data_IF_674720378917
#
_entry.id   IF_674720378917
#
_cell.length_a   1.000
_cell.length_b   1.000
_cell.length_c   1.000
_cell.angle_alpha   90.00
_cell.angle_beta   90.00
_cell.angle_gamma   90.00
#
_symmetry.space_group_name_H-M   'P 1'
#
loop_
_entity.id
_entity.type
_entity.pdbx_description
1 polymer ?
#
# COMPACT_ATOMS: atom_id res chain seq x y z
N UNK A 1 -6.39 17.16 -18.44
CA UNK A 1 -6.42 18.46 -17.80
C UNK A 1 -5.34 18.71 -17.16
N UNK A 2 -4.75 20.46 -16.97
CA UNK A 2 -3.93 20.52 -16.19
C UNK A 2 -3.27 20.62 -14.67
N UNK A 3 -2.90 19.97 -14.61
CA UNK A 3 -2.40 20.57 -12.81
C UNK A 3 -0.75 20.69 -12.73
N UNK A 4 -0.78 21.35 -11.37
CA UNK A 4 0.70 21.75 -10.97
C UNK A 4 1.48 20.54 -9.94
N UNK A 5 2.40 20.35 -10.49
CA UNK A 5 3.31 19.01 -9.62
C UNK A 5 4.25 20.18 -8.83
N UNK A 6 4.36 19.68 -7.42
CA UNK A 6 5.41 20.62 -6.98
C UNK A 6 6.50 19.42 -6.90
N UNK A 7 7.84 19.87 -7.37
CA UNK A 7 9.45 18.69 -6.58
C UNK A 7 10.16 19.28 -6.24
N UNK A 8 11.45 18.79 -5.84
CA UNK A 8 12.63 19.20 -5.85
C UNK A 8 13.77 18.76 -7.00
N UNK A 9 14.19 20.04 -6.89
CA UNK A 9 14.73 19.97 -8.21
C UNK A 9 15.95 19.33 -7.92
N UNK A 10 16.88 19.46 -6.91
CA UNK A 10 18.29 18.95 -6.75
C UNK A 10 18.42 17.93 -5.59
N UNK A 11 17.73 18.13 -4.51
CA UNK A 11 18.02 17.10 -3.87
C UNK A 11 16.58 17.07 -2.61
N UNK A 12 16.15 16.01 -1.98
CA UNK A 12 15.03 15.64 -0.80
C UNK A 12 15.53 17.03 -0.12
N UNK A 13 14.34 18.07 0.14
CA UNK A 13 14.50 18.72 1.41
C UNK A 13 15.06 20.03 0.81
N UNK A 14 15.48 19.94 -0.69
CA UNK A 14 15.98 21.60 -1.15
C UNK A 14 15.12 21.71 -2.08
N UNK A 15 15.59 22.64 -3.07
CA UNK A 15 14.45 24.06 -3.94
C UNK A 15 13.85 23.03 -4.41
N UNK A 16 12.41 23.74 -3.47
CA UNK A 16 11.06 23.36 -4.71
C UNK A 16 10.51 23.52 -5.88
N UNK A 17 10.54 23.12 -6.65
CA UNK A 17 9.59 23.78 -7.98
C UNK A 17 8.50 23.47 -8.26
N UNK A 18 7.66 24.35 -9.22
CA UNK A 18 6.54 23.72 -9.93
C UNK A 18 6.30 23.58 -11.17
N UNK A 19 6.01 22.29 -11.79
CA UNK A 19 5.61 22.56 -13.26
C UNK A 19 4.27 22.12 -13.90
N UNK A 20 3.76 22.44 -14.84
CA UNK A 20 2.57 22.16 -15.03
C UNK A 20 2.66 20.82 -16.00
N UNK A 21 1.68 19.92 -15.09
CA UNK A 21 1.63 18.85 -16.33
C UNK A 21 0.34 18.38 -16.59
N UNK A 22 0.20 17.97 -18.24
CA UNK A 22 -1.24 17.38 -18.89
C UNK A 22 -1.12 15.74 -18.46
N UNK A 23 -2.61 16.01 -17.98
CA UNK A 23 -2.53 14.63 -16.99
C UNK A 23 -4.07 14.61 -18.14
N UNK A 24 -3.89 13.13 -19.17
CA UNK A 24 -4.98 12.89 -19.92
C UNK A 24 -5.65 11.67 -19.44
N UNK A 25 -6.99 11.36 -19.74
CA UNK A 25 -7.84 10.25 -18.87
C UNK A 25 -7.21 8.67 -19.52
N UNK A 26 -6.40 8.45 -19.00
CA UNK A 26 -5.61 6.71 -19.23
C UNK A 26 -6.32 5.86 -17.93
N UNK A 27 -5.87 4.67 -18.38
CA UNK A 27 -6.07 3.50 -18.36
C UNK A 27 -4.55 2.86 -18.20
N UNK A 28 -4.84 1.57 -17.55
CA UNK A 28 -3.53 0.61 -17.57
C UNK A 28 -4.26 -0.35 -17.87
N UNK A 29 -3.25 -1.20 -18.38
CA UNK A 29 -3.30 -3.44 -18.29
C UNK A 29 -2.58 -3.56 -17.70
N UNK A 30 -2.52 -4.51 -16.84
CA UNK A 30 -1.08 -4.98 -16.13
C UNK A 30 -1.18 -6.74 -16.45
N UNK A 31 0.02 -6.53 -16.23
CA UNK A 31 0.38 -8.41 -16.55
C UNK A 31 0.69 -9.02 -15.70
N UNK A 32 0.10 -10.17 -15.99
CA UNK A 32 -0.26 -11.34 -14.65
C UNK A 32 0.93 -11.59 -14.02
N UNK A 33 2.69 -11.20 -14.05
CA UNK A 33 3.55 -10.95 -13.81
C UNK A 33 3.66 -10.08 -12.39
N UNK A 34 4.24 -10.51 -11.47
CA UNK A 34 4.95 -9.12 -10.47
C UNK A 34 6.37 -9.45 -10.19
N UNK A 35 7.35 -8.24 -9.63
CA UNK A 35 8.48 -8.62 -9.56
C UNK A 35 8.70 -8.12 -8.35
N UNK A 36 9.49 -8.89 -6.79
CA UNK A 36 10.40 -7.68 -5.91
C UNK A 36 11.03 -7.48 -6.02
N UNK A 37 11.46 -6.14 -5.69
CA UNK A 37 12.66 -5.02 -5.83
C UNK A 37 13.09 -5.30 -4.11
N UNK A 38 14.24 -5.76 -3.71
CA UNK A 38 14.76 -5.31 -2.33
C UNK A 38 15.11 -3.76 -2.34
N UNK A 39 14.90 -2.90 -0.80
CA UNK A 39 14.99 -1.78 -0.89
C UNK A 39 16.41 -1.71 0.23
N UNK A 40 17.40 -1.78 0.35
CA UNK A 40 18.80 -1.20 1.39
C UNK A 40 19.25 -0.34 1.74
N UNK A 41 19.37 0.10 2.87
CA UNK A 41 19.65 1.39 3.20
C UNK A 41 21.12 1.45 2.87
N UNK A 42 21.16 2.66 2.36
CA UNK A 42 22.56 2.88 1.93
C UNK A 42 23.66 3.60 2.63
N UNK A 43 22.73 4.00 3.97
CA UNK A 43 23.81 4.39 5.18
C UNK A 43 23.27 4.44 6.34
N UNK A 44 23.81 4.91 7.32
CA UNK A 44 23.12 4.58 8.77
C UNK A 44 22.28 5.53 8.79
N UNK A 45 21.00 5.72 9.65
CA UNK A 45 20.09 6.76 9.88
C UNK A 45 19.54 6.48 11.04
N UNK A 46 19.47 7.54 12.38
CA UNK A 46 19.05 7.80 13.08
C UNK A 46 17.51 8.08 12.65
N UNK A 47 16.54 7.42 13.20
CA UNK A 47 14.77 7.46 13.51
C UNK A 47 14.42 7.73 14.33
N UNK A 48 13.16 8.31 14.60
CA UNK A 48 12.59 8.59 16.06
C UNK A 48 11.07 8.42 15.72
N UNK A 49 10.64 7.49 16.51
CA UNK A 49 9.06 7.06 16.59
C UNK A 49 8.10 8.36 15.92
N UNK A 50 7.65 8.31 14.95
CA UNK A 50 6.43 9.01 14.15
C UNK A 50 6.88 10.22 13.91
N UNK A 51 8.29 10.18 13.31
CA UNK A 51 8.86 11.09 12.41
C UNK A 51 9.18 10.67 11.28
N UNK A 52 8.54 10.93 10.31
CA UNK A 52 8.85 10.61 8.96
C UNK A 52 10.24 11.02 8.27
N UNK A 53 11.02 9.98 7.52
CA UNK A 53 12.11 10.21 7.61
C UNK A 53 12.13 9.56 5.85
N UNK A 54 13.27 10.35 5.46
CA UNK A 54 13.72 10.14 3.86
C UNK A 54 14.97 9.52 4.02
N UNK A 55 14.86 8.28 3.80
CA UNK A 55 16.55 7.40 3.83
C UNK A 55 16.79 6.81 2.61
N UNK A 56 18.11 7.43 2.66
CA UNK A 56 19.22 7.18 1.40
C UNK A 56 18.68 5.56 1.19
N UNK A 57 18.59 4.78 -0.05
CA UNK A 57 18.50 3.20 -0.10
C UNK A 57 19.36 2.95 -1.71
N UNK A 58 20.18 1.95 -1.44
CA UNK A 58 20.91 1.38 -2.87
C UNK A 58 20.01 1.42 -4.17
N UNK A 59 20.64 2.43 -5.01
CA UNK A 59 19.37 2.78 -6.20
C UNK A 59 18.46 1.41 -6.85
N UNK A 60 17.50 1.42 -7.06
CA UNK A 60 17.08 0.46 -7.64
C UNK A 60 16.64 1.18 -9.49
N UNK A 61 16.81 0.17 -10.47
CA UNK A 61 16.51 0.76 -11.51
C UNK A 61 15.07 0.00 -12.05
N UNK A 62 13.87 0.66 -12.59
CA UNK A 62 12.97 -0.68 -12.70
C UNK A 62 12.69 0.30 -14.49
N UNK A 63 11.80 -0.59 -15.39
CA UNK A 63 12.32 -0.18 -16.82
C UNK A 63 10.92 0.52 -16.84
N UNK A 64 10.62 1.04 -17.81
CA UNK A 64 9.22 2.05 -18.13
C UNK A 64 8.10 0.54 -18.12
N UNK A 65 6.96 1.49 -17.92
CA UNK A 65 5.50 1.36 -17.82
C UNK A 65 4.99 0.29 -16.81
N UNK A 66 5.88 0.89 -15.19
CA UNK A 66 5.80 -0.15 -14.04
C UNK A 66 5.27 0.74 -13.26
N UNK A 67 4.27 -0.10 -12.49
CA UNK A 67 3.71 0.90 -11.04
C UNK A 67 4.76 -0.24 -10.20
N UNK A 68 4.56 0.63 -8.82
CA UNK A 68 4.94 0.12 -7.60
C UNK A 68 4.40 0.38 -5.97
N UNK A 69 4.05 -0.31 -5.51
CA UNK A 69 3.74 -0.39 -3.79
C UNK A 69 4.55 -1.48 -3.31
N UNK A 70 4.80 -1.04 -1.69
CA UNK A 70 5.22 -1.87 -0.83
C UNK A 70 4.57 -2.65 -0.21
N UNK A 71 5.52 -3.82 -0.23
CA UNK A 71 4.80 -5.36 0.63
C UNK A 71 4.75 -5.07 1.76
N UNK A 72 2.83 -4.85 2.29
CA UNK A 72 2.48 -4.45 3.50
C UNK A 72 2.72 -5.46 4.66
N UNK A 73 3.62 -6.27 4.78
CA UNK A 73 3.73 -6.88 6.02
C UNK A 73 4.98 -6.28 6.67
N UNK A 74 5.15 -5.30 7.46
CA UNK A 74 6.65 -4.41 8.19
C UNK A 74 7.54 -5.14 8.28
N UNK A 75 8.88 -5.00 7.23
CA UNK A 75 9.74 -5.44 6.74
C UNK A 75 11.22 -5.56 7.64
N UNK A 76 11.02 -4.23 8.78
CA UNK A 76 12.25 -3.32 8.94
C UNK A 76 11.51 -3.41 10.86
N UNK A 77 12.62 -3.57 11.31
CA UNK A 77 12.10 -3.47 13.27
C UNK A 77 11.47 -2.69 13.67
N UNK A 78 11.75 -1.34 13.41
CA UNK A 78 11.77 -0.15 13.42
C UNK A 78 10.33 0.54 12.77
N UNK A 79 10.16 0.30 11.77
CA UNK A 79 9.22 1.21 11.17
C UNK A 79 8.76 0.49 9.50
N UNK A 80 7.51 1.05 9.05
CA UNK A 80 6.96 1.13 7.46
C UNK A 80 7.56 1.76 6.37
N UNK A 81 7.65 1.15 5.60
CA UNK A 81 7.77 1.66 3.93
C UNK A 81 6.69 2.30 3.79
N UNK A 82 6.48 3.92 3.42
CA UNK A 82 5.29 4.54 3.23
C UNK A 82 5.25 4.96 1.62
N UNK A 83 6.26 5.49 1.20
CA UNK A 83 6.36 5.49 -0.11
C UNK A 83 7.83 5.87 -0.71
N UNK A 84 8.28 5.78 -1.87
CA UNK A 84 9.21 5.50 -2.74
C UNK A 84 9.48 7.10 -3.21
N UNK A 85 11.06 7.91 -3.27
CA UNK A 85 11.18 8.75 -4.15
C UNK A 85 12.03 8.51 -5.25
N UNK A 86 11.65 9.24 -6.47
CA UNK A 86 12.48 9.17 -7.54
C UNK A 86 13.75 9.72 -7.77
N UNK A 87 14.54 9.48 -8.27
CA UNK A 87 16.03 10.22 -8.53
C UNK A 87 15.48 11.58 -9.78
N UNK A 88 15.78 12.86 -8.64
CA UNK A 88 15.70 13.49 -9.71
C UNK A 88 14.02 13.75 -9.58
N UNK A 89 13.92 14.75 -10.87
CA UNK A 89 12.21 15.19 -11.47
C UNK A 89 10.97 13.90 -11.54
N UNK A 90 10.13 13.82 -10.82
CA UNK A 90 9.57 12.47 -10.70
C UNK A 90 8.92 12.21 -12.27
N UNK A 91 9.32 11.66 -12.56
CA UNK A 91 8.66 10.95 -14.58
C UNK A 91 7.44 10.32 -14.56
N UNK A 92 7.17 10.06 -16.17
CA UNK A 92 5.88 9.58 -16.40
C UNK A 92 5.85 8.01 -15.78
N UNK A 93 4.85 7.23 -16.26
CA UNK A 93 4.64 5.99 -15.71
C UNK A 93 5.16 5.21 -16.97
N UNK A 94 5.58 5.78 -17.82
CA UNK A 94 6.18 5.27 -19.37
C UNK A 94 7.68 5.10 -19.34
N UNK A 95 8.41 6.11 -18.79
CA UNK A 95 9.39 6.46 -18.51
C UNK A 95 10.22 5.18 -17.40
N UNK A 96 11.36 4.96 -17.74
CA UNK A 96 12.43 4.15 -16.53
C UNK A 96 12.60 5.08 -15.27
N UNK A 97 12.25 4.41 -14.18
CA UNK A 97 12.67 4.86 -13.03
C UNK A 97 13.90 4.75 -12.28
N UNK A 98 14.18 5.82 -11.26
CA UNK A 98 15.53 5.44 -10.76
C UNK A 98 15.04 6.24 -9.05
N UNK A 99 14.80 4.62 -8.25
CA UNK A 99 14.74 4.68 -7.18
C UNK A 99 15.60 4.71 -6.35
N UNK A 100 16.03 6.05 -5.59
CA UNK A 100 17.27 5.79 -4.47
C UNK A 100 16.65 6.11 -3.12
N UNK A 101 15.62 6.52 -2.51
CA UNK A 101 15.45 7.12 -1.34
C UNK A 101 13.59 6.56 -1.18
N UNK A 102 13.90 6.41 0.25
CA UNK A 102 12.12 5.65 0.84
C UNK A 102 12.06 6.66 1.40
N UNK A 103 10.63 6.89 1.87
CA UNK A 103 9.69 7.41 3.07
C UNK A 103 9.38 6.58 3.95
N UNK A 104 10.21 6.43 4.85
CA UNK A 104 10.10 5.28 5.85
C UNK A 104 9.67 6.21 7.22
N UNK A 105 8.41 5.56 7.90
CA UNK A 105 7.46 6.19 8.72
C UNK A 105 8.01 5.19 10.49
N UNK A 106 8.81 5.70 11.24
CA UNK A 106 9.34 4.61 12.48
C UNK A 106 7.90 4.85 13.12
N UNK A 107 8.22 3.61 13.78
CA UNK A 107 7.38 3.32 15.06
C UNK A 107 7.89 2.91 16.45
N UNK A 108 9.18 2.91 16.41
CA UNK A 108 10.09 3.21 17.27
C UNK A 108 11.08 3.86 17.15
N UNK A 109 11.96 4.22 18.16
CA UNK A 109 13.10 4.91 17.81
C UNK A 109 14.41 3.93 17.57
N UNK A 110 15.44 4.43 17.22
CA UNK A 110 16.36 3.52 17.04
C UNK A 110 17.52 4.12 15.66
N UNK A 111 17.79 3.09 14.97
CA UNK A 111 19.01 3.54 14.21
C UNK A 111 19.00 1.84 12.83
N UNK A 112 18.07 2.71 11.75
CA UNK A 112 18.51 1.56 11.11
C UNK A 112 20.38 1.43 9.98
N UNK A 113 20.72 0.63 9.84
CA UNK A 113 22.07 0.57 9.39
C UNK A 113 21.91 0.59 7.85
N UNK A 114 23.52 1.00 7.56
CA UNK A 114 24.18 0.41 6.17
C UNK A 114 23.67 -1.02 5.83
N UNK A 115 22.91 -1.43 4.76
CA UNK A 115 23.08 -2.98 4.24
C UNK A 115 21.32 -3.46 5.03
N UNK A 116 20.63 -2.71 5.68
CA UNK A 116 19.30 -3.11 6.50
C UNK A 116 18.64 -3.05 5.16
N UNK A 117 17.67 -4.21 5.46
CA UNK A 117 16.27 -4.21 4.26
C UNK A 117 15.23 -2.98 4.97
N UNK A 118 15.32 -2.01 4.28
CA UNK A 118 14.00 -1.12 4.98
C UNK A 118 12.64 -1.58 4.54
N UNK A 119 12.85 -2.12 3.02
CA UNK A 119 11.24 -2.81 2.97
C UNK A 119 11.36 -3.50 1.10
N UNK A 120 10.12 -3.89 0.81
CA UNK A 120 10.07 -4.93 -0.23
C UNK A 120 9.25 -3.81 -1.32
N UNK A 121 9.53 -3.86 -2.57
CA UNK A 121 8.40 -3.18 -3.72
C UNK A 121 8.10 -4.12 -5.05
N UNK A 122 6.54 -4.41 -4.16
CA UNK A 122 5.77 -4.96 -5.80
C UNK A 122 6.37 -4.11 -7.04
N UNK A 123 6.74 -4.79 -8.00
CA UNK A 123 7.08 -4.09 -8.95
C UNK A 123 5.83 -4.80 -10.14
N UNK A 124 4.80 -3.94 -10.46
CA UNK A 124 3.90 -4.02 -11.47
C UNK A 124 4.05 -4.16 -13.08
N UNK A 125 4.14 -4.40 -13.92
CA UNK A 125 4.82 -4.59 -15.20
C UNK A 125 2.57 -3.95 -15.96
N UNK A 126 3.25 -2.73 -16.40
CA UNK A 126 1.65 -2.10 -17.21
C UNK A 126 1.93 -1.76 -18.83
N UNK A 127 0.82 -1.90 -19.16
CA UNK A 127 0.88 -1.11 -20.33
C UNK A 127 -0.14 -0.10 -20.50
N UNK A 128 0.02 1.43 -20.61
CA UNK A 128 -0.75 2.29 -20.62
C UNK A 128 -1.47 2.37 -21.99
N UNK A 129 -2.57 2.94 -21.89
CA UNK A 129 -3.55 3.55 -22.60
C UNK A 129 -4.95 4.53 -22.60
N UNK A 130 -5.57 4.85 -23.58
CA UNK A 130 -6.57 6.01 -23.43
C UNK A 130 -7.13 4.84 -23.12
N UNK A 131 -8.17 5.17 -22.22
CA UNK A 131 -10.06 4.15 -21.24
C UNK A 131 -10.36 3.79 -22.49
N UNK A 132 -10.55 4.40 -23.62
CA UNK A 132 -11.50 4.14 -24.94
C UNK A 132 -11.13 2.33 -25.55
N UNK A 133 -9.90 2.54 -25.22
CA UNK A 133 -9.20 1.25 -26.33
C UNK A 133 -8.37 0.56 -25.26
N UNK A 134 -8.60 0.65 -23.88
CA UNK A 134 -7.72 -0.28 -22.67
C UNK A 134 -8.31 -1.83 -23.17
N UNK A 135 -9.34 -1.91 -23.11
CA UNK A 135 -10.16 -3.62 -23.39
C UNK A 135 -9.12 -4.27 -24.55
N UNK A 136 -8.94 -3.69 -25.19
CA UNK A 136 -7.78 -4.04 -26.38
C UNK A 136 -6.51 -4.70 -26.21
N UNK A 137 -6.07 -3.94 -25.20
CA UNK A 137 -4.58 -3.77 -24.79
C UNK A 137 -4.18 -5.27 -24.47
N UNK A 138 -3.34 -5.83 -25.94
CA UNK A 138 -2.58 -6.85 -24.92
C UNK A 138 -1.66 -6.96 -23.33
N UNK A 139 -1.36 -7.89 -22.49
CA UNK A 139 -0.98 -7.71 -21.61
C UNK A 139 0.54 -7.13 -22.24
N UNK A 140 1.24 -6.56 -21.47
CA UNK A 140 2.62 -5.66 -21.76
C UNK A 140 3.87 -7.38 -21.83
N UNK A 141 4.69 -7.24 -22.63
CA UNK A 141 5.99 -8.32 -22.12
C UNK A 141 6.94 -7.67 -21.35
N UNK A 142 7.13 -8.88 -20.17
CA UNK A 142 8.10 -9.59 -19.25
C UNK A 142 9.07 -9.64 -19.01
N UNK A 143 10.00 -8.91 -18.53
CA UNK A 143 11.86 -9.45 -18.61
C UNK A 143 11.93 -9.42 -17.23
N UNK A 144 11.73 -10.50 -16.58
CA UNK A 144 12.26 -10.87 -15.56
C UNK A 144 14.01 -10.60 -14.90
N UNK A 145 13.85 -9.49 -14.12
CA UNK A 145 15.60 -9.49 -13.38
C UNK A 145 15.64 -11.22 -12.84
N UNK A 146 16.53 -11.84 -12.63
CA UNK A 146 17.47 -12.62 -11.74
C UNK A 146 18.53 -12.82 -11.11
N UNK A 147 18.35 -12.88 -9.90
CA UNK A 147 19.48 -12.52 -8.76
C UNK A 147 19.27 -12.65 -7.61
N UNK A 148 19.84 -11.91 -6.44
CA UNK A 148 20.03 -11.47 -5.23
C UNK A 148 20.73 -10.33 -5.14
N UNK A 149 20.12 -10.19 -3.76
CA UNK A 149 20.70 -9.22 -3.03
C UNK A 149 21.38 -9.74 -1.62
N UNK A 150 22.23 -9.12 -1.14
CA UNK A 150 23.11 -9.09 -0.23
C UNK A 150 22.49 -8.01 1.04
N UNK A 151 21.15 -8.59 2.08
CA UNK A 151 20.95 -7.51 2.86
C UNK A 151 20.63 -7.96 4.25
N UNK A 152 20.42 -7.30 5.13
CA UNK A 152 20.21 -7.58 6.82
C UNK A 152 18.86 -7.46 6.84
N UNK A 153 18.54 -8.97 7.28
CA UNK A 153 16.62 -8.82 7.36
C UNK A 153 16.92 -8.41 8.88
N UNK A 154 16.07 -7.34 9.34
CA UNK A 154 15.80 -6.68 10.58
C UNK A 154 14.59 -6.97 11.22
N UNK A 155 14.41 -7.71 12.31
CA UNK A 155 13.20 -7.84 13.33
C UNK A 155 13.08 -7.45 14.76
N UNK A 156 12.23 -7.07 15.24
CA UNK A 156 12.21 -7.52 16.68
C UNK A 156 11.42 -8.59 17.09
N UNK A 157 11.77 -8.64 18.45
CA UNK A 157 11.46 -9.69 18.98
C UNK A 157 11.87 -9.90 20.37
N UNK A 158 10.90 -10.20 21.33
CA UNK A 158 10.88 -10.15 23.01
C UNK A 158 11.42 -8.75 22.95
N UNK A 159 11.67 -7.77 22.39
CA UNK A 159 12.18 -6.17 22.96
C UNK A 159 13.37 -5.70 22.22
N UNK A 160 13.90 -6.81 21.84
CA UNK A 160 15.09 -6.97 21.03
C UNK A 160 14.87 -6.49 19.74
N UNK A 161 16.44 -6.10 19.10
CA UNK A 161 16.15 -6.28 17.60
C UNK A 161 17.30 -7.27 16.80
N UNK A 162 16.90 -8.05 16.20
CA UNK A 162 18.02 -8.50 15.70
C UNK A 162 18.04 -8.23 13.95
N UNK A 163 19.70 -8.47 13.84
CA UNK A 163 20.06 -8.29 12.29
C UNK A 163 20.49 -9.48 11.83
N UNK A 164 19.96 -10.10 10.49
CA UNK A 164 20.75 -11.54 10.01
C UNK A 164 21.16 -11.23 8.70
N UNK A 165 22.51 -11.24 8.36
CA UNK A 165 22.72 -10.99 6.89
C UNK A 165 21.82 -12.46 6.17
N UNK A 166 21.30 -11.86 4.83
CA UNK A 166 20.77 -12.96 4.07
C UNK A 166 21.06 -12.57 2.82
N UNK A 167 21.23 -14.11 1.83
CA UNK A 167 20.92 -13.60 0.15
C UNK A 167 19.31 -12.95 -0.15
N UNK A 168 18.84 -12.42 -0.53
CA UNK A 168 17.33 -12.03 -0.70
C UNK A 168 17.40 -12.75 -2.24
N UNK A 169 16.79 -13.28 -2.74
CA UNK A 169 16.54 -13.59 -4.26
C UNK A 169 15.02 -12.66 -4.43
N UNK A 170 15.34 -12.21 -6.08
CA UNK A 170 14.60 -10.92 -6.71
C UNK A 170 13.88 -11.88 -6.90
N UNK A 171 12.54 -11.97 -6.35
CA UNK A 171 11.38 -12.89 -6.24
C UNK A 171 10.32 -12.39 -7.54
N UNK A 172 9.77 -13.82 -8.44
CA UNK A 172 8.89 -13.01 -9.25
C UNK A 172 7.44 -13.62 -8.54
N UNK A 173 6.33 -13.51 -8.76
CA UNK A 173 5.19 -14.16 -8.61
C UNK A 173 3.85 -14.34 -9.96
N UNK A 174 3.49 -15.11 -10.26
CA UNK A 174 1.85 -14.72 -10.89
C UNK A 174 0.88 -14.50 -10.16
N UNK A 175 0.43 -13.54 -10.29
CA UNK A 175 -1.21 -13.35 -9.64
C UNK A 175 -2.19 -13.51 -9.73
N UNK A 176 -3.07 -14.44 -9.22
CA UNK A 176 -4.50 -14.41 -9.22
C UNK A 176 -5.55 -13.17 -9.49
N UNK A 177 -5.09 -11.97 -8.98
CA UNK A 177 -6.20 -10.96 -8.84
C UNK A 177 -7.09 -11.55 -7.93
N UNK A 178 -7.39 -12.55 -7.28
CA UNK A 178 -8.00 -13.20 -6.37
C UNK A 178 -7.75 -12.13 -4.82
N UNK A 179 -8.36 -11.77 -4.39
CA UNK A 179 -8.86 -11.37 -3.09
C UNK A 179 -9.80 -11.36 -2.46
N UNK A 180 -9.30 -11.90 -1.02
CA UNK A 180 -9.83 -11.92 0.04
C UNK A 180 -9.85 -10.45 1.55
N UNK A 181 -11.19 -9.90 1.62
CA UNK A 181 -10.81 -9.10 3.02
C UNK A 181 -10.83 -9.60 4.17
N UNK A 182 -9.85 -9.19 5.01
CA UNK A 182 -9.94 -9.62 6.90
C UNK A 182 -9.59 -8.44 7.05
N UNK A 183 -10.61 -8.49 8.42
CA UNK A 183 -11.11 -7.22 9.22
C UNK A 183 -9.94 -7.03 10.33
N UNK A 184 -9.04 -5.45 10.37
CA UNK A 184 -8.52 -5.64 11.51
C UNK A 184 -8.92 -4.83 12.62
N UNK A 185 -9.41 -5.58 13.60
CA UNK A 185 -9.98 -5.72 14.83
C UNK A 185 -8.82 -5.11 16.21
N UNK A 186 -9.55 -4.17 16.81
CA UNK A 186 -8.48 -4.03 17.70
C UNK A 186 -8.62 -5.04 18.88
N UNK A 187 -7.59 -5.35 19.63
CA UNK A 187 -7.18 -6.25 20.66
C UNK A 187 -6.74 -5.76 22.17
N UNK A 188 -7.17 -3.90 21.70
CA UNK A 188 -6.97 -4.08 23.13
C UNK A 188 -7.43 -2.04 23.60
N UNK A 189 -7.40 -1.44 24.36
CA UNK A 189 -8.04 0.05 24.22
C UNK A 189 -6.84 0.77 24.32
N UNK A 190 -6.60 2.01 23.21
CA UNK A 190 -5.65 2.59 23.56
C UNK A 190 -6.17 4.52 23.10
N UNK A 191 -5.58 5.11 23.54
CA UNK A 191 -5.61 6.84 23.97
C UNK A 191 -4.82 7.07 22.33
N UNK A 192 -4.98 7.95 21.69
CA UNK A 192 -4.61 8.29 20.33
C UNK A 192 -4.70 9.79 20.82
N UNK A 193 -3.28 10.55 20.30
CA UNK A 193 -3.69 11.88 19.48
C UNK A 193 -3.07 12.07 18.00
N UNK A 194 -3.71 13.33 17.68
CA UNK A 194 -2.79 13.68 16.21
C UNK A 194 -1.39 13.52 15.92
N UNK A 195 -1.30 12.73 14.91
CA UNK A 195 0.04 12.55 14.43
C UNK A 195 1.05 11.22 15.37
N UNK A 196 0.06 10.62 16.34
CA UNK A 196 1.28 9.61 16.94
C UNK A 196 0.97 8.30 15.84
N UNK A 197 1.90 7.56 16.10
CA UNK A 197 1.82 6.14 14.78
C UNK A 197 2.41 5.18 16.19
N UNK A 198 1.45 4.27 15.83
CA UNK A 198 1.23 3.55 17.19
C UNK A 198 1.06 2.04 16.31
N UNK A 199 1.59 0.50 16.98
CA UNK A 199 1.44 -0.71 17.17
C UNK A 199 0.33 -1.07 17.77
N UNK A 200 -1.05 -0.93 17.28
CA UNK A 200 -2.21 -1.56 17.66
C UNK A 200 -2.35 -3.11 17.47
N UNK A 201 -2.38 -3.83 18.50
CA UNK A 201 -2.53 -5.47 18.46
C UNK A 201 -4.19 -5.22 18.60
N UNK A 202 -3.92 -6.51 17.10
CA UNK A 202 -5.31 -6.69 16.90
C UNK A 202 -5.61 -8.11 16.98
N UNK A 203 -6.93 -8.59 16.73
CA UNK A 203 -7.62 -9.97 16.86
C UNK A 203 -6.32 -11.12 15.65
N UNK A 204 -6.01 -11.75 16.23
CA UNK A 204 -4.98 -12.28 14.62
C UNK A 204 -5.35 -12.65 13.98
N UNK A 205 -5.09 -12.47 12.53
CA UNK A 205 -5.04 -12.47 11.24
C UNK A 205 -4.31 -14.06 10.44
N UNK A 206 -4.79 -15.05 10.41
CA UNK A 206 -3.88 -16.16 9.99
C UNK A 206 -4.13 -16.57 8.48
N UNK A 207 -2.69 -15.53 8.33
CA UNK A 207 -2.67 -15.89 6.28
C UNK A 207 -2.27 -16.93 6.03
N UNK A 208 -2.98 -17.65 5.06
CA UNK A 208 -2.06 -19.02 4.35
C UNK A 208 -0.77 -19.19 3.69
N UNK A 209 0.03 -19.70 3.25
CA UNK A 209 0.80 -19.76 2.33
C UNK A 209 0.78 -18.98 1.07
N UNK A 210 1.12 -18.68 0.41
CA UNK A 210 1.53 -18.08 -1.01
C UNK A 210 0.23 -16.88 -1.33
N UNK A 211 0.38 -15.71 -0.23
CA UNK A 211 -0.24 -14.85 0.13
C UNK A 211 0.48 -13.17 0.54
N UNK A 212 -0.36 -12.48 -0.25
CA UNK A 212 0.53 -11.07 -0.06
C UNK A 212 -0.99 -10.01 0.47
N UNK A 213 -0.27 -9.01 1.66
CA UNK A 213 -1.58 -8.01 2.32
C UNK A 213 -1.08 -6.84 1.51
N UNK A 214 -2.52 -5.76 1.44
CA UNK A 214 -2.25 -4.44 1.10
C UNK A 214 -3.09 -3.76 1.96
N UNK A 215 -3.13 -3.28 3.02
CA UNK A 215 -4.35 -2.21 3.80
C UNK A 215 -4.86 -1.60 2.68
N UNK A 216 -6.14 -1.69 2.52
CA UNK A 216 -7.50 -0.61 2.05
C UNK A 216 -7.07 0.92 2.30
N UNK A 217 -6.72 1.31 0.91
CA UNK A 217 -6.31 3.03 1.64
C UNK A 217 -7.93 3.47 1.35
N UNK A 218 -8.48 3.50 2.33
CA UNK A 218 -9.82 4.33 2.99
C UNK A 218 -9.69 4.02 4.63
N UNK A 219 -10.07 5.48 4.87
CA UNK A 219 -9.86 5.29 6.32
C UNK A 219 -11.37 4.46 6.72
N UNK A 220 -10.90 3.11 7.27
CA UNK A 220 -12.18 2.55 8.33
C UNK A 220 -12.37 2.81 9.48
N UNK A 221 -11.25 3.91 10.31
CA UNK A 221 -12.01 4.47 11.58
C UNK A 221 -12.04 5.85 11.88
N UNK A 222 -12.62 6.47 12.52
CA UNK A 222 -12.73 7.83 12.78
C UNK A 222 -11.23 8.49 13.07
N UNK A 223 -10.83 7.75 14.07
CA UNK A 223 -9.83 8.67 14.59
C UNK A 223 -8.14 8.08 13.88
N UNK A 224 -7.93 7.61 12.39
CA UNK A 224 -6.94 7.31 11.70
C UNK A 224 -6.73 6.37 10.87
N UNK A 225 -5.97 5.87 10.10
CA UNK A 225 -5.62 5.01 9.03
C UNK A 225 -4.70 3.89 9.89
N UNK A 226 -4.83 2.80 9.44
CA UNK A 226 -3.82 1.58 9.47
C UNK A 226 -2.95 1.78 7.91
N UNK A 227 -1.85 1.69 8.05
CA UNK A 227 -0.47 1.71 7.07
C UNK A 227 0.17 0.71 6.51
N UNK A 228 0.09 -0.35 7.75
CA UNK A 228 0.75 -1.87 7.51
C UNK A 228 0.26 -2.47 8.40
N UNK A 229 0.71 -3.64 8.27
CA UNK A 229 0.39 -4.66 9.27
C UNK A 229 1.58 -5.51 9.85
N UNK A 230 1.88 -6.20 11.09
CA UNK A 230 2.81 -6.84 11.64
C UNK A 230 2.66 -8.40 12.44
N UNK A 231 3.58 -8.95 11.55
CA UNK A 231 4.11 -10.19 11.95
C UNK A 231 4.95 -10.09 12.97
N UNK A 232 4.91 -11.03 14.28
CA UNK A 232 6.12 -10.36 15.24
C UNK A 232 6.99 -12.16 14.97
N UNK A 233 8.14 -11.55 15.23
CA UNK A 233 9.45 -12.91 15.32
C UNK A 233 9.46 -12.41 13.76
N UNK A 234 10.74 -13.55 13.35
CA UNK A 234 11.50 -13.45 11.81
C UNK A 234 10.56 -13.48 10.80
N UNK A 235 10.30 -12.15 9.82
CA UNK A 235 9.56 -12.69 8.94
C UNK A 235 9.72 -13.43 8.03
N UNK A 236 8.35 -14.21 7.94
CA UNK A 236 8.34 -15.26 7.33
C UNK A 236 8.33 -14.88 5.81
N UNK A 237 8.86 -16.21 4.91
CA UNK A 237 9.12 -16.18 3.41
C UNK A 237 7.10 -16.32 3.31
N UNK A 238 7.31 -15.77 1.95
CA UNK A 238 5.53 -16.03 1.46
C UNK A 238 5.18 -17.19 1.07
N UNK A 239 5.95 -18.05 0.68
CA UNK A 239 5.51 -19.71 1.06
C UNK A 239 4.90 -19.94 2.35
N UNK A 240 5.06 -19.65 3.56
CA UNK A 240 4.90 -20.11 4.53
C UNK A 240 3.36 -19.01 4.86
N UNK A 241 2.75 -20.15 5.94
CA UNK A 241 2.07 -19.49 7.12
C UNK A 241 2.50 -18.24 7.29
N UNK A 242 1.31 -17.53 8.06
CA UNK A 242 1.94 -16.28 8.27
C UNK A 242 0.76 -15.53 9.39
N UNK A 243 1.17 -15.34 10.49
CA UNK A 243 0.11 -14.67 12.08
C UNK A 243 0.45 -13.07 12.01
N UNK A 244 -0.75 -12.32 11.53
CA UNK A 244 -1.07 -10.96 12.06
C UNK A 244 -0.85 -10.32 13.25
N UNK A 245 -0.42 -9.72 14.00
CA UNK A 245 -0.54 -9.70 15.59
C UNK A 245 -1.02 -8.10 15.55
N UNK A 246 -0.45 -6.99 14.97
CA UNK A 246 -0.72 -5.98 15.69
C UNK A 246 -0.56 -4.70 14.01
N UNK A 247 -1.48 -4.29 13.89
CA UNK A 247 -1.39 -2.94 13.05
C UNK A 247 -0.57 -1.97 13.37
N UNK A 248 0.08 -0.94 12.46
CA UNK A 248 0.53 0.53 12.18
C UNK A 248 -0.44 1.38 12.10
N UNK A 249 -0.87 2.17 13.25
CA UNK A 249 -1.88 3.13 12.83
C UNK A 249 -1.68 4.40 12.78
N UNK A 250 -1.68 4.97 11.70
CA UNK A 250 -1.50 6.68 11.69
C UNK A 250 -2.76 7.30 12.46
N UNK A 251 -2.24 7.84 13.75
CA UNK A 251 -4.02 8.86 14.25
C UNK A 251 -3.17 10.13 13.29
N UNK A 252 -5.14 10.39 12.95
CA UNK A 252 -5.28 11.62 12.74
C UNK A 252 -6.21 13.00 13.46
N UNK A 253 -6.82 12.32 14.51
CA UNK A 253 -7.26 13.03 15.34
C UNK A 253 -7.23 12.22 16.69
N UNK A 254 -7.41 13.22 17.38
CA UNK A 254 -7.61 12.71 19.33
C UNK A 254 -8.65 11.64 19.26
N UNK A 255 -8.08 10.15 19.99
CA UNK A 255 -9.32 9.76 20.52
C UNK A 255 -8.97 8.40 21.45
N UNK A 256 -10.18 7.55 21.25
CA UNK A 256 -9.77 6.95 22.22
C UNK A 256 -10.24 4.95 21.40
N UNK A 257 -9.35 4.56 20.67
CA UNK A 257 -10.09 3.38 19.73
C UNK A 257 -10.26 2.52 21.33
N UNK A 258 -10.79 1.46 20.94
CA UNK A 258 -11.25 0.50 22.42
C UNK A 258 -11.00 -0.74 21.52
N UNK A 259 -11.13 -1.60 22.04
CA UNK A 259 -11.12 -3.44 22.05
C UNK A 259 -12.43 -3.50 21.34
N UNK A 260 -12.16 -4.35 20.15
CA UNK A 260 -13.70 -4.72 19.47
C UNK A 260 -13.73 -3.78 18.07
N UNK A 261 -12.87 -2.90 18.38
CA UNK A 261 -13.02 -1.35 17.14
C UNK A 261 -12.68 -1.80 15.82
N UNK A 262 -13.13 -1.77 14.69
CA UNK A 262 -12.50 -2.11 13.81
C UNK A 262 -11.89 -1.00 13.33
N UNK A 263 -10.40 -1.04 13.09
CA UNK A 263 -8.83 0.26 12.54
C UNK A 263 -9.02 0.37 11.40
N UNK A 264 -8.95 -0.86 10.63
CA UNK A 264 -8.57 -1.05 8.99
C UNK A 264 -9.25 -2.28 9.03
N UNK A 265 -9.02 -2.49 7.33
CA UNK A 265 -8.98 -3.62 6.32
C UNK A 265 -7.85 -3.53 5.27
N UNK A 266 -7.48 -5.41 5.14
CA UNK A 266 -6.34 -5.73 4.47
C UNK A 266 -7.16 -6.40 3.00
N UNK A 267 -6.38 -6.22 2.14
CA UNK A 267 -6.63 -7.04 1.05
C UNK A 267 -5.72 -7.99 0.94
N UNK A 268 -6.11 -9.50 1.02
CA UNK A 268 -5.49 -10.31 1.16
C UNK A 268 -5.39 -11.32 -0.43
N UNK A 269 -4.21 -11.28 -1.03
CA UNK A 269 -3.96 -12.06 -2.43
C UNK A 269 -3.62 -13.23 -2.70
N UNK A 270 -3.78 -14.13 -3.62
CA UNK A 270 -3.03 -15.31 -3.39
C UNK A 270 -2.25 -15.00 -4.52
N UNK A 271 -0.96 -15.50 -4.26
CA UNK A 271 -0.12 -15.38 -5.77
C UNK A 271 0.52 -16.82 -5.50
N UNK A 272 0.61 -16.83 -6.99
CA UNK A 272 1.36 -18.32 -7.76
C UNK A 272 2.75 -18.48 -7.63
N UNK A 273 3.26 -19.64 -6.95
CA UNK A 273 4.92 -19.61 -6.82
C UNK A 273 4.91 -21.22 -6.84
N UNK A 274 5.35 -21.86 -7.47
CA UNK A 274 5.74 -23.30 -7.32
C UNK A 274 4.21 -24.01 -7.57
N UNK A 275 4.84 -24.78 -6.22
CA UNK A 275 3.84 -25.92 -5.65
C UNK A 275 2.41 -25.44 -4.65
N UNK A 276 1.71 -24.80 -4.98
CA UNK A 276 0.56 -24.08 -4.74
C UNK A 276 -0.94 -24.85 -4.54
N UNK A 277 -0.95 -24.82 -3.24
CA UNK A 277 -2.58 -25.23 -3.09
C UNK A 277 -2.93 -24.18 -2.30
N UNK A 278 -4.76 -23.27 -3.15
CA UNK A 278 -5.47 -22.28 -2.47
C UNK A 278 -6.09 -22.24 -1.24
N UNK A 279 -5.58 -21.98 -0.23
CA UNK A 279 -6.36 -22.67 1.14
C UNK A 279 -7.24 -20.83 1.13
N UNK A 280 -8.33 -21.25 0.93
CA UNK A 280 -9.35 -19.86 1.19
C UNK A 280 -10.27 -20.56 2.43
N UNK A 281 -10.18 -20.39 3.67
CA UNK A 281 -10.80 -21.10 4.97
C UNK A 281 -12.05 -19.76 5.14
N UNK A 282 -13.00 -21.15 5.75
CA UNK A 282 -14.09 -21.07 5.56
C UNK A 282 -13.99 -20.05 7.28
N UNK A 283 -15.08 -18.87 6.76
CA UNK A 283 -15.02 -18.03 8.01
C UNK A 283 -16.52 -17.82 8.33
N UNK A 284 -16.70 -17.69 9.56
CA UNK A 284 -18.17 -17.20 9.86
C UNK A 284 -18.19 -15.63 9.71
N UNK A 285 -19.52 -15.14 9.89
CA UNK A 285 -19.97 -13.70 9.82
C UNK A 285 -19.13 -13.11 11.40
N UNK A 286 -18.46 -12.16 11.19
CA UNK A 286 -17.89 -11.48 12.42
C UNK A 286 -18.55 -10.10 13.10
N UNK A 287 -19.10 -9.98 14.53
CA UNK A 287 -19.26 -8.93 14.87
C UNK A 287 -18.13 -8.08 15.16
N UNK A 288 -18.00 -6.73 14.78
CA UNK A 288 -17.12 -5.72 15.07
C UNK A 288 -17.87 -4.30 15.26
N UNK A 289 -17.54 -3.56 15.82
CA UNK A 289 -18.03 -1.92 16.24
C UNK A 289 -16.89 -0.89 14.87
N UNK A 290 -17.84 -0.51 14.31
CA UNK A 290 -17.56 -0.08 12.91
C UNK A 290 -17.50 1.35 13.94
N UNK A 291 -16.19 2.68 14.17
CA UNK A 291 -15.68 3.96 14.62
C UNK A 291 -15.89 4.71 13.56
N UNK A 292 -16.88 5.69 12.91
CA UNK A 292 -17.15 6.74 11.98
C UNK A 292 -18.02 8.22 12.05
N UNK A 293 -17.21 8.93 11.11
CA UNK A 293 -17.87 10.49 11.30
C UNK A 293 -18.97 10.69 11.37
N UNK A 294 -19.87 11.31 11.66
CA UNK A 294 -21.14 11.71 11.24
C UNK A 294 -21.86 13.20 11.94
N UNK A 295 -22.12 14.05 11.21
CA UNK A 295 -21.60 15.35 11.55
C UNK A 295 -21.20 15.97 12.21
N UNK A 296 -21.14 16.31 13.58
CA UNK A 296 -20.15 16.82 14.22
C UNK A 296 -19.77 15.78 15.50
N UNK A 297 -20.07 14.70 15.60
CA UNK A 297 -19.73 13.78 16.44
C UNK A 297 -18.92 12.41 15.87
N UNK A 298 -18.94 11.39 16.18
CA UNK A 298 -18.10 9.98 16.26
C UNK A 298 -19.56 9.20 17.21
N UNK A 299 -19.65 8.24 15.65
CA UNK A 299 -20.51 7.56 16.24
C UNK A 299 -19.92 6.07 15.95
N UNK A 300 -20.08 4.92 16.75
CA UNK A 300 -19.68 3.81 17.16
C UNK A 300 -21.24 2.85 16.98
N UNK A 301 -20.86 1.88 16.11
CA UNK A 301 -22.28 1.13 16.24
C UNK A 301 -21.64 -0.69 15.80
N UNK A 302 -22.08 -1.22 16.25
CA UNK A 302 -21.99 -2.81 16.00
C UNK A 302 -22.75 -3.29 15.15
N UNK A 303 -21.63 -3.85 13.75
CA UNK A 303 -22.13 -4.53 12.36
C UNK A 303 -21.58 -6.02 13.05
N UNK A 304 -22.29 -6.78 11.68
CA UNK A 304 -22.17 -8.16 11.72
C UNK A 304 -21.51 -7.80 10.14
N UNK A 305 -20.28 -8.68 9.88
CA UNK A 305 -19.73 -8.61 8.50
C UNK A 305 -19.33 -9.90 7.63
N UNK A 306 -20.18 -10.19 7.10
CA UNK A 306 -20.18 -11.60 6.15
C UNK A 306 -18.92 -11.52 5.42
N UNK A 307 -18.09 -12.66 4.94
CA UNK A 307 -16.56 -12.24 4.97
C UNK A 307 -17.10 -13.12 3.69
N UNK A 308 -16.09 -12.30 2.76
CA UNK A 308 -16.67 -12.36 1.37
C UNK A 308 -15.02 -12.06 0.59
N UNK A 309 -14.80 -12.37 -0.84
CA UNK A 309 -13.56 -11.86 -1.70
C UNK A 309 -14.19 -11.70 -2.97
N UNK A 310 -13.36 -11.26 -3.67
CA UNK A 310 -13.41 -10.46 -5.30
C UNK A 310 -12.56 -10.78 -5.97
N UNK A 311 -12.68 -11.07 -7.38
CA UNK A 311 -11.98 -10.58 -8.60
C UNK A 311 -11.77 -9.53 -8.87
N UNK A 312 -10.54 -9.28 -9.06
CA UNK A 312 -9.85 -7.79 -9.44
C UNK A 312 -9.69 -7.83 -11.31
N UNK A 313 -10.17 -6.19 -11.84
CA UNK A 313 -9.77 -6.74 -13.04
C UNK A 313 -8.10 -6.43 -13.35
N UNK A 314 -7.47 -6.79 -14.25
CA UNK A 314 -6.26 -6.38 -14.58
C UNK A 314 -6.44 -4.94 -15.21
N UNK A 315 -7.37 -4.61 -15.51
CA UNK A 315 -7.43 -3.02 -15.94
C UNK A 315 -7.80 -2.18 -14.41
N UNK A 316 -6.50 -1.25 -14.65
CA UNK A 316 -7.40 0.03 -13.76
C UNK A 316 -7.02 1.25 -14.16
N UNK A 317 -7.79 2.53 -13.17
CA UNK A 317 -8.01 3.56 -13.83
C UNK A 317 -7.29 4.32 -13.08
N UNK A 318 -6.51 5.50 -13.54
CA UNK A 318 -5.69 6.62 -12.93
C UNK A 318 -6.59 7.82 -12.77
N UNK A 319 -7.26 8.30 -11.04
CA UNK A 319 -7.31 9.58 -10.93
C UNK A 319 -6.33 10.17 -9.93
N UNK A 320 -6.36 11.60 -10.07
CA UNK A 320 -5.99 12.55 -9.65
C UNK A 320 -6.25 12.66 -8.37
N UNK A 321 -5.28 13.17 -7.16
CA UNK A 321 -5.75 13.48 -6.13
C UNK A 321 -4.86 14.67 -6.04
N UNK A 322 -5.93 15.97 -6.29
CA UNK A 322 -5.80 17.57 -6.88
C UNK A 322 -6.13 18.42 -5.63
N UNK A 323 -5.35 19.19 -4.92
CA UNK A 323 -5.91 19.99 -3.87
C UNK A 323 -6.95 20.70 -4.08
N UNK A 324 -7.86 20.97 -3.42
CA UNK A 324 -8.98 22.00 -3.49
C UNK A 324 -8.69 23.08 -2.55
N UNK A 325 -7.65 23.24 -1.77
CA UNK A 325 -7.84 24.24 -0.52
C UNK A 325 -6.23 24.29 -0.79
N UNK A 326 -5.84 25.57 -0.30
CA UNK A 326 -4.38 25.34 -0.19
C UNK A 326 -3.99 25.87 1.66
N UNK A 327 -3.27 25.11 2.07
CA UNK A 327 -3.17 24.84 3.42
C UNK A 327 -1.21 24.31 3.60
N UNK A 328 -1.13 24.85 5.25
CA UNK A 328 -0.45 25.20 5.73
C UNK A 328 -0.10 23.75 6.18
N UNK A 329 1.48 23.08 6.04
CA UNK A 329 2.00 21.55 6.22
C UNK A 329 2.75 22.05 7.65
N UNK A 330 3.37 21.23 8.40
CA UNK A 330 4.06 20.69 9.41
C UNK A 330 4.61 19.44 9.27
N UNK A 331 5.96 19.57 9.51
CA UNK A 331 6.94 18.08 9.48
C UNK A 331 6.00 17.50 10.43
N UNK A 332 5.38 16.11 10.12
CA UNK A 332 5.11 14.91 10.62
C UNK A 332 3.81 14.90 11.18
N UNK A 333 3.02 16.48 11.00
CA UNK A 333 2.28 16.25 11.54
C UNK A 333 0.48 15.83 10.39
N UNK A 334 0.18 14.81 10.08
CA UNK A 334 -1.23 14.04 9.55
C UNK A 334 -1.98 15.05 9.43
N UNK A 335 -2.30 15.86 7.76
CA UNK A 335 -3.48 16.80 7.79
C UNK A 335 -4.18 16.34 6.77
N UNK A 336 -5.34 16.42 7.32
CA UNK A 336 -6.56 16.14 6.24
C UNK A 336 -6.47 17.38 5.21
N UNK A 337 -6.43 16.76 3.98
CA UNK A 337 -6.30 17.98 2.69
C UNK A 337 -7.48 17.87 2.10
N UNK A 338 -8.64 19.10 1.58
CA UNK A 338 -9.73 18.83 0.58
C UNK A 338 -8.76 18.96 -1.07
N UNK A 339 -9.82 17.91 -1.35
CA UNK A 339 -9.15 17.33 -3.33
C UNK A 339 -10.87 17.73 -3.82
N UNK A 340 -10.04 17.62 -5.35
CA UNK A 340 -11.13 17.97 -5.92
C UNK A 340 -12.05 16.69 -6.44
N UNK A 341 -13.05 16.38 -6.20
CA UNK A 341 -14.05 15.27 -5.91
C UNK A 341 -13.60 14.14 -6.97
N UNK A 342 -13.24 12.91 -6.69
CA UNK A 342 -13.36 12.13 -7.23
C UNK A 342 -14.47 10.97 -7.09
N UNK A 343 -15.03 10.49 -8.36
CA UNK A 343 -15.99 9.64 -7.95
C UNK A 343 -15.62 7.82 -8.39
N UNK A 344 -15.95 7.67 -6.79
CA UNK A 344 -15.39 6.10 -7.40
C UNK A 344 -16.96 4.87 -6.96
N UNK A 345 -16.84 4.28 -8.32
CA UNK A 345 -17.97 3.71 -8.91
C UNK A 345 -18.23 2.50 -7.97
N UNK A 346 -19.98 2.23 -7.69
CA UNK A 346 -19.70 0.33 -7.43
C UNK A 346 -18.80 -0.33 -8.00
N UNK A 347 -18.51 -0.97 -7.00
CA UNK A 347 -17.79 -2.52 -7.67
C UNK A 347 -16.52 -2.36 -7.65
N UNK A 348 -15.59 -1.44 -6.96
CA UNK A 348 -14.57 -0.35 -6.88
C UNK A 348 -13.47 -0.60 -5.85
N UNK A 349 -12.17 -1.28 -6.19
CA UNK A 349 -11.11 -1.47 -4.97
C UNK A 349 -10.10 -0.33 -5.44
N UNK A 350 -9.77 0.33 -4.30
CA UNK A 350 -8.69 1.65 -4.51
C UNK A 350 -7.19 0.88 -4.04
N UNK A 351 -6.35 1.03 -4.94
CA UNK A 351 -4.76 1.52 -4.52
C UNK A 351 -4.05 2.68 -5.09
N UNK A 352 -3.27 3.13 -3.74
CA UNK A 352 -2.37 4.26 -4.04
C UNK A 352 -1.54 3.91 -5.21
N UNK A 353 -0.88 4.86 -6.00
CA UNK A 353 0.69 5.22 -6.02
C UNK A 353 1.69 5.38 -5.60
N UNK A 354 2.57 4.33 -5.04
CA UNK A 354 3.44 4.55 -3.84
C UNK A 354 4.36 4.90 -5.05
N UNK A 355 4.78 6.23 -5.38
CA UNK A 355 5.58 6.97 -6.00
C UNK A 355 5.28 8.73 -5.20
N UNK A 356 6.12 9.26 -4.36
CA UNK A 356 5.85 10.31 -4.00
C UNK A 356 5.74 11.43 -5.13
N UNK A 357 4.59 12.65 -5.20
CA UNK A 357 4.50 13.38 -6.40
C UNK A 357 4.32 14.70 -5.70
N UNK A 358 4.33 14.59 -4.50
CA UNK A 358 4.89 16.23 -3.90
C UNK A 358 5.55 16.27 -2.99
N UNK A 359 6.58 17.83 -3.14
CA UNK A 359 7.76 17.95 -2.52
C UNK A 359 7.66 18.00 -0.91
N UNK A 360 6.56 18.47 -0.60
CA UNK A 360 6.30 18.31 1.47
C UNK A 360 5.64 17.24 1.65
N UNK A 361 5.75 16.19 1.01
CA UNK A 361 5.00 14.88 1.66
C UNK A 361 4.00 13.79 0.68
N UNK A 362 3.46 13.15 1.09
CA UNK A 362 2.49 11.81 0.08
C UNK A 362 1.23 11.85 1.18
N UNK A 363 0.21 11.36 0.09
CA UNK A 363 -0.81 10.56 0.83
C UNK A 363 -0.91 9.59 1.13
N UNK A 364 -0.87 9.70 2.94
CA UNK A 364 -0.96 8.44 2.94
C UNK A 364 -2.27 7.59 3.41
N UNK A 365 -3.28 7.49 3.36
CA UNK A 365 -4.67 7.45 2.82
C UNK A 365 -5.77 8.49 2.30
N UNK A 366 -7.32 7.86 1.58
CA UNK A 366 -8.30 8.38 1.48
C UNK A 366 -8.93 8.76 2.93
N UNK A 367 -9.50 10.25 3.10
CA UNK A 367 -9.78 10.57 3.96
C UNK A 367 -11.72 10.34 4.20
N UNK A 368 -12.41 9.65 5.09
CA UNK A 368 -13.59 9.13 5.03
C UNK A 368 -14.66 9.96 6.28
N UNK A 369 -15.27 10.86 6.26
CA UNK A 369 -16.00 11.72 7.10
C UNK A 369 -17.47 11.33 6.98
N UNK A 370 -17.74 9.91 6.60
CA UNK A 370 -18.59 9.23 6.79
C UNK A 370 -19.16 8.01 7.18
N UNK A 371 -20.01 7.10 6.84
CA UNK A 371 -19.61 5.98 7.23
C UNK A 371 -19.39 5.24 6.27
N UNK A 372 -18.42 4.34 6.69
CA UNK A 372 -17.51 4.02 5.77
C UNK A 372 -18.16 2.91 4.21
N UNK A 373 -17.84 3.15 3.03
CA UNK A 373 -18.67 2.68 1.81
C UNK A 373 -18.56 1.13 2.08
N UNK A 374 -19.31 0.60 1.54
CA UNK A 374 -19.74 -0.61 1.22
C UNK A 374 -18.94 -0.71 -0.24
N UNK A 375 -18.01 -1.34 -0.45
CA UNK A 375 -17.46 -1.67 -1.67
C UNK A 375 -18.76 -1.75 -3.18
N UNK A 376 -19.83 -2.24 -2.57
CA UNK A 376 -20.96 -2.19 -3.67
C UNK A 376 -21.38 -1.17 -3.96
N UNK A 377 -21.63 -0.62 -3.29
CA UNK A 377 -21.52 1.22 -3.03
C UNK A 377 -21.23 2.37 -4.38
N UNK A 378 -19.70 1.92 -3.60
CA UNK A 378 -18.79 2.93 -4.27
C UNK A 378 -18.28 3.91 -3.42
N UNK A 379 -18.33 5.44 -3.39
CA UNK A 379 -18.57 6.49 -3.10
C UNK A 379 -17.77 7.49 -4.04
N UNK A 380 -17.22 8.75 -2.97
CA UNK A 380 -16.75 10.02 -3.59
C UNK A 380 -15.46 10.07 -2.31
N UNK A 381 -14.34 10.31 -3.45
CA UNK A 381 -13.18 11.19 -2.63
C UNK A 381 -13.23 12.81 -2.21
N UNK A 382 -13.03 13.21 -1.42
CA UNK A 382 -13.27 14.77 -1.31
C UNK A 382 -12.30 15.02 -0.16
N UNK A 383 -11.69 14.22 0.34
CA UNK A 383 -10.59 14.50 1.35
C UNK A 383 -9.45 13.16 1.28
N UNK A 384 -8.19 14.19 1.61
CA UNK A 384 -7.16 12.79 1.95
C UNK A 384 -6.54 13.17 3.08
N UNK A 385 -5.69 12.10 3.35
CA UNK A 385 -4.99 12.32 5.05
C UNK A 385 -3.40 12.35 4.40
N UNK A 386 -3.28 13.87 4.22
CA UNK A 386 -1.76 14.04 3.63
C UNK A 386 -0.75 14.05 5.02
N UNK A 387 0.61 13.34 4.58
CA UNK A 387 1.83 13.18 6.01
C UNK A 387 2.96 14.19 5.17
N UNK A 388 3.27 14.98 5.88
CA UNK A 388 4.09 16.02 5.53
C UNK A 388 5.50 15.23 6.00
N UNK A 389 6.66 15.59 5.03
CA UNK A 389 8.18 15.29 5.45
C UNK A 389 9.08 16.48 5.44
N UNK A 390 8.20 17.57 5.66
CA UNK A 390 8.86 18.85 5.71
C UNK A 390 7.53 20.18 5.92
N UNK A 391 8.34 21.44 6.70
CA UNK A 391 7.45 21.79 6.74
C UNK A 391 6.96 22.92 5.47
N UNK A 392 5.77 23.49 5.22
CA UNK A 392 5.53 24.31 4.11
C UNK A 392 4.23 24.93 3.58
N UNK A 393 3.64 24.48 2.36
CA UNK A 393 2.21 24.82 2.04
C UNK A 393 1.52 24.51 0.80
N UNK A 394 0.54 23.39 0.97
CA UNK A 394 0.08 23.31 0.04
C UNK A 394 -0.48 23.99 -0.83
N UNK A 395 -0.56 24.31 -1.96
CA UNK A 395 -1.50 25.51 -2.53
C UNK A 395 -2.63 24.43 -3.65
N UNK A 396 -3.61 25.03 -3.52
CA UNK A 396 -4.80 25.03 -5.04
C UNK A 396 -4.21 24.75 -5.73
N UNK A 397 -4.90 23.54 -6.48
CA UNK A 397 -4.36 22.85 -7.78
C UNK A 397 -3.43 22.35 -7.95
N UNK A 398 -2.37 21.87 -7.20
CA UNK A 398 -1.49 21.16 -6.71
C UNK A 398 -1.90 19.61 -6.96
N UNK A 399 -0.52 18.92 -7.58
CA UNK A 399 -0.90 17.69 -7.46
C UNK A 399 -0.64 16.81 -5.69
N UNK A 400 -1.53 15.91 -5.36
CA UNK A 400 -0.76 15.63 -3.88
C UNK A 400 -0.46 14.19 -4.35
N UNK A 401 -1.16 13.55 -5.31
CA UNK A 401 -0.92 11.74 -5.22
C UNK A 401 -2.07 11.25 -6.21
N UNK A 402 -1.91 10.04 -6.87
CA UNK A 402 -2.40 9.46 -7.40
C UNK A 402 -3.08 8.19 -7.18
N UNK A 403 -4.52 7.62 -7.82
CA UNK A 403 -5.04 6.60 -6.70
C UNK A 403 -5.62 5.57 -7.97
N UNK A 404 -5.28 4.82 -7.80
CA UNK A 404 -5.67 3.43 -9.31
C UNK A 404 -6.87 3.18 -8.52
N UNK A 405 -8.03 3.14 -9.44
CA UNK A 405 -9.37 2.38 -9.24
C UNK A 405 -9.39 0.88 -10.39
N UNK A 406 -9.60 0.29 -9.15
CA UNK A 406 -9.72 -1.37 -10.52
C UNK A 406 -11.25 -1.93 -10.19
N UNK A 407 -12.16 -2.18 -10.86
CA UNK A 407 -13.26 -2.76 -11.05
C UNK A 407 -13.22 -4.40 -10.01
N UNK A 408 -14.45 -4.56 -9.52
CA UNK A 408 -14.03 -5.96 -9.06
C UNK A 408 -15.20 -6.83 -8.90
N UNK A 409 -15.29 -7.91 -9.08
CA UNK A 409 -16.54 -8.69 -8.97
C UNK A 409 -16.46 -9.44 -7.53
N UNK A 410 -17.48 -9.12 -6.79
CA UNK A 410 -17.70 -9.86 -5.46
C UNK A 410 -18.59 -11.03 -5.07
N UNK A 411 -17.67 -11.85 -4.40
CA UNK A 411 -18.92 -13.15 -4.05
C UNK A 411 -18.19 -13.72 -2.44
N UNK A 412 -19.15 -14.56 -2.42
CA UNK A 412 -18.79 -15.40 -0.92
C UNK A 412 -17.84 -16.42 -1.08
N UNK A 413 -17.54 -16.71 0.22
CA UNK A 413 -15.92 -17.68 -0.17
C UNK A 413 -15.65 -19.13 -1.26
N UNK A 414 -17.10 -19.41 -0.81
CA UNK A 414 -17.56 -20.69 -1.83
C UNK A 414 -17.04 -20.53 -3.31
N UNK A 415 -17.57 -19.62 -4.01
CA UNK A 415 -17.39 -19.41 -5.59
C UNK A 415 -15.30 -18.60 -5.37
N UNK A 416 -15.16 -17.91 -4.39
CA UNK A 416 -13.64 -17.34 -4.53
C UNK A 416 -12.66 -18.71 -4.49
N UNK A 417 -13.16 -20.05 -4.04
CA UNK A 417 -12.48 -20.83 -3.63
C UNK A 417 -12.44 -21.66 -5.83
N UNK A 418 -13.94 -21.56 -5.81
CA UNK A 418 -13.73 -21.91 -7.19
C UNK A 418 -12.81 -21.38 -8.44
N UNK A 419 -12.82 -19.88 -7.86
CA UNK A 419 -11.88 -18.93 -9.03
C UNK A 419 -10.43 -19.49 -8.82
N UNK A 420 -10.14 -19.76 -7.63
CA UNK A 420 -8.60 -19.91 -7.40
C UNK A 420 -8.43 -21.19 -8.12
N UNK A 421 -9.14 -22.22 -8.07
CA UNK A 421 -8.96 -23.59 -8.66
C UNK A 421 -8.86 -23.51 -10.27
N UNK A 422 -9.80 -22.70 -10.68
CA UNK A 422 -9.85 -22.36 -12.40
C UNK A 422 -8.44 -21.66 -12.44
N UNK A 423 -8.10 -20.67 -11.41
CA UNK A 423 -6.56 -19.91 -12.07
C UNK A 423 -5.38 -20.61 -11.78
N UNK A 424 -5.60 -21.42 -10.89
CA UNK A 424 -4.90 -22.90 -10.80
C UNK A 424 -4.35 -23.64 -11.53
N UNK A 425 -5.40 -24.23 -12.83
CA UNK A 425 -5.96 -25.31 -13.53
C UNK A 425 -4.86 -24.11 -14.87
N UNK A 426 -5.29 -22.86 -15.21
CA UNK A 426 -4.38 -21.96 -16.02
C UNK A 426 -3.26 -22.05 -15.85
N UNK A 427 -3.14 -21.73 -14.46
CA UNK A 427 -1.55 -21.52 -14.45
C UNK A 427 -0.68 -22.67 -14.74
N UNK A 428 -0.95 -23.99 -14.44
CA UNK A 428 -0.61 -25.22 -14.41
C UNK A 428 -0.14 -25.63 -15.72
N UNK A 429 -0.98 -25.23 -16.82
CA UNK A 429 -0.88 -25.23 -18.34
C UNK A 429 -0.19 -24.30 -18.64
N UNK A 430 -0.08 -23.37 -18.31
CA UNK A 430 0.80 -22.15 -18.60
C UNK A 430 2.15 -22.25 -18.14
N UNK A 431 2.47 -23.16 -17.09
CA UNK A 431 3.94 -23.70 -16.74
C UNK A 431 4.62 -25.07 -17.29
N UNK A 432 3.45 -25.73 -17.63
CA UNK A 432 3.53 -26.53 -19.10
C UNK A 432 4.13 -26.92 -20.53
N UNK A 433 3.20 -25.67 -20.95
CA UNK A 433 3.38 -25.54 -22.45
C UNK A 433 4.47 -24.07 -22.72
N UNK A 434 5.60 -23.78 -22.09
CA UNK A 434 6.57 -22.97 -22.16
C UNK A 434 7.52 -22.43 -22.00
N UNK A 435 8.66 -22.49 -22.28
CA UNK A 435 10.12 -22.14 -21.45
C UNK A 435 10.11 -20.78 -20.33
N UNK A 436 8.94 -20.92 -19.38
CA UNK A 436 8.55 -20.30 -18.24
C UNK A 436 10.35 -20.13 -17.27
N UNK A 437 11.00 -19.37 -16.73
CA UNK A 437 11.75 -18.73 -15.84
C UNK A 437 11.65 -20.14 -14.37
N UNK A 438 11.67 -21.23 -14.65
CA UNK A 438 11.08 -22.10 -13.35
C UNK A 438 12.66 -21.43 -12.02
N UNK A 439 12.04 -21.29 -11.24
CA UNK A 439 13.02 -20.81 -9.88
C UNK A 439 14.21 -21.54 -9.50
#
# INVERSE_FOLDING_TARGET
MKVKMLYWVDEVGGRAESMEIELKPFGYRTAPITQWEVLIAAEDVEVEKGKPVIVRVEPVFLPGNTLVGPLSIMRHALGTLVDVVECGVPGRVEDEKCISRVLFLPVEDGVIKKGDMVGVLKVFYIKTGLLTRILGLEPPKVELKKGFHEAKIVWRDNGNIYREPAKVTILGYMRSHIGVWELLVADETVRVKRGDVLRIRIKEVRLPPNTVVVPLPVMRNAFGTVLDVVQLGKPSRVEEEKTLHQAIFLAVEDGVIEEGDLIGVINVYYVGLGDFKPLVQDKPPEKVRIVYRSGDGIVKREVEVEPFGYRRSPVGKWEALIADESKPVRYGEPVVVKVKRVRVPPKTILYPLHIMRHAYGTVADVFCDCKPWKVEEGGEIKKVVFLPVMDGEIKEGELLGIINLHDVELSPLGRVRQWLDNWLTEMGRTFDEGDWPLW
#
